data_IF_147688135690
#
_entry.id   IF_147688135690
#
_cell.length_a   1.000
_cell.length_b   1.000
_cell.length_c   1.000
_cell.angle_alpha   90.00
_cell.angle_beta   90.00
_cell.angle_gamma   90.00
#
_symmetry.space_group_name_H-M   'P 1'
#
loop_
_entity.id
_entity.type
_entity.pdbx_description
1 polymer ?
#
# COMPACT_ATOMS: atom_id res chain seq x y z
N UNK A 1 -14.64 -3.92 -82.07
CA UNK A 1 -13.93 -5.00 -81.05
C UNK A 1 -14.06 -4.62 -79.10
N UNK A 2 -14.82 -5.48 -79.01
CA UNK A 2 -15.55 -4.98 -77.63
C UNK A 2 -14.87 -6.00 -76.48
N UNK A 3 -13.86 -5.66 -75.39
CA UNK A 3 -13.39 -5.95 -74.41
C UNK A 3 -14.14 -6.47 -73.34
N UNK A 4 -14.23 -7.99 -73.00
CA UNK A 4 -15.08 -8.00 -71.74
C UNK A 4 -14.88 -7.85 -70.72
N UNK A 5 -15.51 -6.93 -69.74
CA UNK A 5 -15.64 -7.05 -68.43
C UNK A 5 -15.41 -8.03 -67.56
N UNK A 6 -14.08 -7.79 -67.10
CA UNK A 6 -13.63 -8.93 -65.97
C UNK A 6 -14.63 -8.73 -64.63
N UNK A 7 -15.90 -9.67 -64.31
CA UNK A 7 -16.23 -9.21 -63.16
C UNK A 7 -15.41 -9.68 -61.88
N UNK A 8 -14.76 -8.71 -60.54
CA UNK A 8 -13.87 -9.03 -59.67
C UNK A 8 -15.09 -9.94 -58.44
N UNK A 9 -14.45 -10.76 -57.74
CA UNK A 9 -14.95 -11.96 -57.19
C UNK A 9 -15.65 -11.14 -55.55
N UNK A 10 -16.87 -11.55 -55.44
CA UNK A 10 -17.66 -11.04 -54.28
C UNK A 10 -16.42 -11.03 -53.13
N UNK A 11 -16.37 -10.07 -52.74
CA UNK A 11 -16.02 -9.78 -51.18
C UNK A 11 -16.67 -10.84 -50.27
N UNK A 12 -16.26 -11.60 -49.36
CA UNK A 12 -17.08 -12.58 -48.57
C UNK A 12 -17.08 -11.90 -47.60
N UNK A 13 -18.42 -11.45 -47.11
CA UNK A 13 -18.08 -11.16 -45.61
C UNK A 13 -17.57 -11.71 -44.31
N UNK A 14 -16.86 -10.71 -44.35
CA UNK A 14 -16.39 -11.13 -42.82
C UNK A 14 -17.11 -11.42 -41.84
N UNK A 15 -17.27 -12.82 -41.16
CA UNK A 15 -18.49 -13.04 -40.64
C UNK A 15 -18.36 -11.99 -39.70
N UNK A 16 -19.56 -11.55 -39.08
CA UNK A 16 -19.87 -10.83 -37.86
C UNK A 16 -19.79 -11.87 -36.32
N UNK A 17 -18.35 -11.87 -35.71
CA UNK A 17 -18.54 -12.15 -34.65
C UNK A 17 -19.44 -11.86 -33.49
N UNK A 18 -20.52 -12.54 -33.15
CA UNK A 18 -20.98 -11.69 -32.04
C UNK A 18 -20.78 -11.25 -31.08
N UNK A 19 -21.33 -9.50 -31.23
CA UNK A 19 -20.70 -8.27 -30.14
C UNK A 19 -20.68 -9.49 -28.95
N UNK A 20 -19.97 -10.42 -28.70
CA UNK A 20 -20.58 -10.87 -26.96
C UNK A 20 -20.31 -9.63 -26.29
N UNK A 21 -21.46 -9.53 -25.27
CA UNK A 21 -21.44 -8.21 -24.37
C UNK A 21 -20.23 -7.60 -23.92
N UNK A 22 -19.70 -6.73 -24.23
CA UNK A 22 -18.24 -6.38 -23.86
C UNK A 22 -18.94 -5.48 -22.27
N UNK A 23 -18.48 -5.69 -21.54
CA UNK A 23 -18.19 -5.52 -20.41
C UNK A 23 -17.76 -3.84 -20.19
N UNK A 24 -18.88 -3.03 -19.83
CA UNK A 24 -18.21 -1.63 -19.69
C UNK A 24 -16.94 -1.57 -19.38
N UNK A 25 -16.34 -0.64 -20.00
CA UNK A 25 -15.22 -0.27 -18.75
C UNK A 25 -15.06 0.21 -17.98
N UNK A 26 -16.03 1.46 -17.32
CA UNK A 26 -16.24 1.53 -15.91
C UNK A 26 -17.21 0.16 -15.26
N UNK A 27 -17.67 -0.69 -15.56
CA UNK A 27 -17.67 -1.19 -14.88
C UNK A 27 -16.80 -2.27 -14.38
N UNK A 28 -15.80 -2.10 -14.94
CA UNK A 28 -14.88 -3.12 -14.88
C UNK A 28 -13.43 -2.28 -13.61
N UNK A 29 -13.65 -1.20 -14.15
CA UNK A 29 -12.91 -0.05 -13.21
C UNK A 29 -13.75 -0.21 -11.27
N UNK A 30 -15.02 0.06 -11.66
CA UNK A 30 -16.00 -0.07 -9.94
C UNK A 30 -15.45 -1.22 -9.57
N UNK A 31 -15.71 -2.34 -10.85
CA UNK A 31 -15.46 -4.22 -9.94
C UNK A 31 -14.12 -4.26 -8.99
N UNK A 32 -12.64 -3.61 -9.66
CA UNK A 32 -11.80 -3.37 -9.33
C UNK A 32 -11.60 -2.62 -7.66
N UNK A 33 -12.25 -1.93 -7.75
CA UNK A 33 -12.75 -0.93 -6.94
C UNK A 33 -13.17 -1.61 -5.54
N UNK A 34 -14.48 -2.12 -6.08
CA UNK A 34 -15.25 -2.94 -4.98
C UNK A 34 -14.46 -3.94 -4.61
N UNK A 35 -13.34 -4.88 -5.06
CA UNK A 35 -12.74 -5.92 -4.98
C UNK A 35 -11.65 -4.97 -3.95
N UNK A 36 -10.80 -3.91 -4.11
CA UNK A 36 -9.85 -2.96 -3.37
C UNK A 36 -10.43 -2.50 -2.14
N UNK A 37 -11.96 -2.15 -2.46
CA UNK A 37 -12.61 -1.45 -1.18
C UNK A 37 -12.65 -2.93 0.06
N UNK A 38 -12.90 -3.72 -0.64
CA UNK A 38 -13.55 -5.31 0.20
C UNK A 38 -11.90 -5.87 0.72
N UNK A 39 -10.74 -5.78 0.24
CA UNK A 39 -9.96 -6.19 0.70
C UNK A 39 -9.11 -5.24 1.96
N UNK A 40 -9.42 -3.89 1.51
CA UNK A 40 -8.94 -2.75 2.62
C UNK A 40 -9.51 -2.84 3.73
N UNK A 41 -11.29 -3.29 3.55
CA UNK A 41 -11.72 -3.23 5.16
C UNK A 41 -11.15 -4.58 5.81
N UNK A 42 -10.54 -5.64 4.63
CA UNK A 42 -9.59 -6.52 5.69
C UNK A 42 -8.77 -6.46 6.29
N UNK A 43 -7.78 -6.03 5.35
CA UNK A 43 -6.61 -5.61 5.75
C UNK A 43 -6.43 -4.59 6.95
N UNK A 44 -7.00 -3.44 6.86
CA UNK A 44 -6.79 -1.92 7.29
C UNK A 44 -7.93 -2.17 8.78
N UNK A 45 -8.79 -3.30 8.67
CA UNK A 45 -9.69 -3.43 10.00
C UNK A 45 -8.70 -4.16 10.75
N UNK A 46 -8.15 -5.50 10.05
CA UNK A 46 -7.11 -5.93 10.91
C UNK A 46 -5.63 -5.21 11.55
N UNK A 47 -5.39 -4.27 10.63
CA UNK A 47 -4.49 -3.58 11.09
C UNK A 47 -4.37 -2.69 12.04
N UNK A 48 -6.13 -1.85 12.28
CA UNK A 48 -6.59 -1.23 13.57
C UNK A 48 -6.24 -2.23 15.03
N UNK A 49 -6.20 -3.27 14.90
CA UNK A 49 -6.36 -4.08 16.20
C UNK A 49 -5.19 -5.34 16.67
N UNK A 50 -3.88 -5.32 15.59
CA UNK A 50 -2.98 -5.97 15.31
C UNK A 50 -2.19 -5.64 17.00
N UNK A 51 -1.55 -4.41 17.56
CA UNK A 51 -1.03 -4.31 18.82
C UNK A 51 -1.83 -4.71 19.81
N UNK A 52 -3.00 -4.28 19.70
CA UNK A 52 -4.20 -5.01 20.80
C UNK A 52 -3.88 -6.89 20.58
N UNK A 53 -4.14 -7.26 19.91
CA UNK A 53 -4.03 -8.85 19.35
C UNK A 53 -2.90 -9.37 19.72
N UNK A 54 -1.57 -8.55 19.43
CA UNK A 54 -0.28 -9.37 19.69
C UNK A 54 0.07 -9.08 20.83
N UNK A 55 -0.77 -8.43 22.02
CA UNK A 55 -0.25 -7.77 23.43
C UNK A 55 -1.00 -8.81 24.25
N UNK A 56 -2.53 -9.09 23.91
CA UNK A 56 -2.78 -10.30 24.48
C UNK A 56 -2.40 -11.89 24.10
N UNK A 57 -1.41 -11.51 22.84
CA UNK A 57 -0.59 -12.95 22.90
C UNK A 57 0.82 -13.41 23.58
N UNK A 58 0.79 -12.11 24.26
CA UNK A 58 1.98 -11.64 25.18
C UNK A 58 3.58 -11.22 24.57
N UNK A 59 3.30 -10.31 23.33
CA UNK A 59 4.10 -9.95 22.40
C UNK A 59 4.32 -8.46 23.90
N UNK A 60 6.04 -8.79 23.47
CA UNK A 60 6.46 -7.08 23.99
C UNK A 60 6.24 -5.92 23.29
N UNK A 61 6.66 -4.60 23.11
CA UNK A 61 6.48 -3.55 22.54
C UNK A 61 7.55 -3.64 21.22
N UNK A 62 8.66 -4.24 21.10
CA UNK A 62 9.64 -4.63 20.63
C UNK A 62 9.31 -5.54 19.32
N UNK A 63 8.35 -6.77 20.01
CA UNK A 63 8.01 -7.49 18.54
C UNK A 63 6.70 -7.07 18.12
N UNK A 64 6.15 -6.06 19.01
CA UNK A 64 4.87 -5.62 17.89
C UNK A 64 6.07 -4.57 16.90
N UNK A 65 6.50 -3.96 17.55
CA UNK A 65 7.22 -3.08 16.35
C UNK A 65 8.21 -3.26 15.83
N UNK A 66 8.90 -4.52 15.78
CA UNK A 66 9.97 -4.99 14.58
C UNK A 66 8.87 -5.95 13.47
N UNK A 67 7.63 -6.87 14.02
CA UNK A 67 6.77 -7.38 12.82
C UNK A 67 5.74 -6.23 11.99
N UNK A 68 5.65 -5.07 12.72
CA UNK A 68 4.55 -4.06 12.07
C UNK A 68 5.46 -3.67 10.81
N UNK A 69 6.86 -3.42 11.56
CA UNK A 69 7.88 -2.47 10.54
C UNK A 69 8.15 -3.45 9.52
N UNK A 70 8.55 -5.00 9.80
CA UNK A 70 8.94 -5.74 8.59
C UNK A 70 7.76 -5.99 7.66
N UNK A 71 6.64 -5.90 8.36
CA UNK A 71 5.38 -6.04 7.16
C UNK A 71 5.29 -4.97 5.77
N UNK A 72 5.67 -3.87 7.07
CA UNK A 72 5.66 -2.42 5.90
C UNK A 72 6.35 -2.71 4.98
N UNK A 73 7.85 -3.49 5.46
CA UNK A 73 9.36 -3.95 4.66
C UNK A 73 8.99 -4.64 3.47
N UNK A 74 8.33 -6.11 4.08
CA UNK A 74 7.87 -6.73 3.25
C UNK A 74 6.62 -6.53 1.96
N UNK A 75 6.06 -5.35 2.27
CA UNK A 75 5.00 -4.79 1.78
C UNK A 75 5.74 -4.07 0.36
N UNK A 76 6.42 -3.05 0.62
CA UNK A 76 7.53 -2.53 -0.18
C UNK A 76 8.72 -2.68 -1.15
N UNK A 77 9.39 -3.95 -0.30
CA UNK A 77 10.54 -4.42 -1.01
C UNK A 77 10.31 -5.55 -2.14
N UNK A 78 9.60 -6.23 -1.56
CA UNK A 78 8.89 -7.59 -2.48
C UNK A 78 8.33 -7.03 -3.67
N UNK A 79 7.25 -5.72 -3.55
CA UNK A 79 6.61 -5.36 -4.97
C UNK A 79 7.99 -5.11 -6.05
N UNK A 80 8.99 -5.09 -5.71
CA UNK A 80 10.60 -4.84 -6.79
C UNK A 80 10.52 -6.39 -7.28
N UNK A 81 10.12 -7.27 -7.00
CA UNK A 81 10.39 -8.65 -7.24
C UNK A 81 9.02 -8.70 -8.07
N UNK A 82 8.00 -8.99 -7.26
CA UNK A 82 6.79 -9.24 -8.15
C UNK A 82 6.51 -8.30 -9.18
N UNK A 83 6.76 -7.00 -9.25
CA UNK A 83 6.69 -6.40 -10.48
C UNK A 83 7.05 -7.01 -11.71
N UNK A 84 8.20 -6.68 -11.44
CA UNK A 84 9.16 -7.62 -13.08
C UNK A 84 8.69 -9.21 -13.34
N UNK A 85 8.35 -9.61 -12.23
CA UNK A 85 7.77 -11.36 -12.48
C UNK A 85 6.22 -11.18 -12.84
N UNK A 86 5.33 -10.19 -12.50
CA UNK A 86 3.93 -10.14 -12.97
C UNK A 86 4.21 -9.69 -14.51
N UNK A 87 5.26 -9.05 -14.72
CA UNK A 87 5.61 -8.87 -16.35
C UNK A 87 6.07 -9.46 -17.40
N UNK A 88 7.16 -10.46 -16.63
CA UNK A 88 7.78 -11.51 -17.62
C UNK A 88 6.71 -12.96 -17.83
N UNK A 89 6.30 -13.10 -16.46
CA UNK A 89 4.95 -14.24 -16.50
C UNK A 89 4.05 -13.98 -17.23
N UNK A 90 3.49 -12.51 -17.52
CA UNK A 90 1.79 -12.11 -17.95
C UNK A 90 0.80 -13.00 -17.56
N UNK A 91 1.45 -13.79 -15.99
CA UNK A 91 0.37 -14.14 -14.96
C UNK A 91 -0.55 -12.94 -13.98
N UNK A 92 -1.20 -12.19 -15.19
CA UNK A 92 -1.62 -10.65 -13.51
C UNK A 92 -2.67 -12.00 -13.08
N UNK A 93 -3.45 -12.15 -13.39
CA UNK A 93 -4.96 -12.64 -12.63
C UNK A 93 -4.40 -13.54 -11.59
N UNK A 94 -3.10 -14.49 -11.97
CA UNK A 94 -2.98 -15.34 -11.01
C UNK A 94 -2.22 -14.99 -10.11
N UNK A 95 -1.35 -13.82 -9.92
CA UNK A 95 -0.11 -13.41 -9.04
C UNK A 95 -1.88 -12.63 -8.00
N UNK A 96 -2.57 -12.06 -8.97
CA UNK A 96 -3.49 -10.68 -7.70
C UNK A 96 -4.93 -11.87 -7.08
N UNK A 97 -5.03 -12.82 -7.66
CA UNK A 97 -5.61 -13.88 -7.07
C UNK A 97 -4.59 -14.45 -5.62
N UNK A 98 -3.66 -14.91 -5.90
CA UNK A 98 -2.42 -15.22 -4.74
C UNK A 98 -2.64 -14.45 -3.67
N UNK A 99 -2.41 -12.65 -3.97
CA UNK A 99 -2.31 -11.71 -2.99
C UNK A 99 -3.77 -11.67 -2.16
N UNK A 100 -4.75 -11.94 -3.09
CA UNK A 100 -5.80 -11.71 -2.58
C UNK A 100 -6.69 -12.52 -1.63
N UNK A 101 -6.01 -14.01 -1.89
CA UNK A 101 -5.84 -15.14 -1.31
C UNK A 101 -5.56 -14.96 0.26
N UNK A 102 -4.54 -14.58 0.04
CA UNK A 102 -3.18 -14.43 1.44
C UNK A 102 -4.02 -13.66 2.57
N UNK A 103 -4.66 -12.53 1.80
CA UNK A 103 -5.01 -11.87 2.90
C UNK A 103 -6.66 -12.14 3.10
N UNK A 104 -7.32 -12.62 2.57
CA UNK A 104 -8.73 -12.87 2.60
C UNK A 104 -8.74 -14.15 3.55
N UNK A 105 -7.39 -15.11 3.80
CA UNK A 105 -7.33 -16.15 4.59
C UNK A 105 -6.16 -15.92 6.22
N UNK A 106 -5.58 -15.26 5.80
CA UNK A 106 -4.53 -15.45 7.16
C UNK A 106 -4.77 -14.42 7.68
N UNK A 107 -6.15 -12.90 7.25
CA UNK A 107 -6.42 -11.93 8.13
C UNK A 107 -7.48 -12.88 9.24
N UNK A 108 -8.44 -13.04 8.72
CA UNK A 108 -9.09 -13.93 9.75
C UNK A 108 -9.01 -15.36 10.85
N UNK A 109 -7.43 -15.66 10.02
CA UNK A 109 -7.00 -17.07 10.62
C UNK A 109 -6.40 -16.30 11.48
N UNK A 110 -6.45 -15.36 12.07
CA UNK A 110 -5.48 -14.52 13.04
C UNK A 110 -6.85 -14.69 14.32
N UNK A 111 -7.83 -14.65 13.85
CA UNK A 111 -9.28 -15.19 15.24
C UNK A 111 -8.57 -16.74 15.69
N UNK A 112 -8.12 -17.34 15.25
CA UNK A 112 -7.61 -18.84 15.66
C UNK A 112 -6.57 -18.49 16.82
N UNK A 113 -5.67 -17.11 16.90
CA UNK A 113 -4.56 -17.39 17.40
C UNK A 113 -4.41 -17.34 18.95
N UNK A 114 -5.43 -16.95 19.74
CA UNK A 114 -5.79 -16.88 21.20
C UNK A 114 -5.56 -18.40 21.92
N UNK A 115 -6.55 -18.99 20.50
CA UNK A 115 -6.88 -20.75 21.21
C UNK A 115 -5.50 -21.60 20.68
N UNK A 116 -4.18 -21.06 20.27
CA UNK A 116 -2.76 -21.59 19.66
C UNK A 116 -2.37 -21.83 21.19
N UNK A 117 -2.81 -21.67 22.61
CA UNK A 117 -1.62 -21.87 23.46
C UNK A 117 -0.52 -20.75 23.39
N UNK A 118 0.97 -21.68 23.74
CA UNK A 118 2.05 -20.69 23.34
C UNK A 118 2.25 -20.87 21.75
N UNK A 119 1.99 -21.60 20.88
CA UNK A 119 1.95 -21.09 19.56
C UNK A 119 1.80 -20.12 18.78
N UNK A 120 0.41 -19.43 19.93
CA UNK A 120 -0.42 -18.40 19.29
C UNK A 120 0.65 -17.06 18.85
N UNK A 121 1.34 -16.48 19.56
CA UNK A 121 2.15 -15.78 19.28
C UNK A 121 2.69 -16.00 17.89
N UNK A 122 3.26 -16.83 17.84
CA UNK A 122 4.84 -17.38 16.81
C UNK A 122 3.35 -17.42 15.36
N UNK A 123 2.37 -17.91 15.45
CA UNK A 123 1.50 -18.11 14.01
C UNK A 123 0.61 -16.62 14.13
N UNK A 124 0.51 -15.96 14.92
CA UNK A 124 -0.11 -14.61 14.62
C UNK A 124 1.31 -13.89 13.57
N UNK A 125 2.33 -13.98 14.29
CA UNK A 125 3.56 -13.24 13.40
C UNK A 125 2.99 -13.49 12.07
N UNK A 126 3.73 -14.93 11.70
CA UNK A 126 3.39 -15.57 10.35
C UNK A 126 2.52 -14.99 9.67
N UNK A 127 1.19 -14.78 9.92
CA UNK A 127 -0.41 -14.69 9.48
C UNK A 127 0.16 -13.40 8.79
N UNK A 128 0.26 -12.28 9.99
CA UNK A 128 0.31 -10.99 9.43
C UNK A 128 1.71 -10.39 8.71
N UNK A 129 2.77 -11.39 8.07
CA UNK A 129 3.69 -11.43 7.44
C UNK A 129 3.32 -12.08 6.18
N UNK A 130 3.05 -12.97 6.25
CA UNK A 130 1.94 -13.64 4.84
C UNK A 130 0.90 -12.92 4.11
N UNK A 131 0.19 -12.27 5.22
CA UNK A 131 -0.72 -11.19 4.45
C UNK A 131 0.17 -10.00 3.72
N UNK A 132 1.66 -9.59 4.26
CA UNK A 132 1.84 -8.40 3.57
C UNK A 132 3.00 -8.77 2.46
N UNK A 133 2.89 -10.28 2.33
CA UNK A 133 3.85 -10.84 1.33
C UNK A 133 2.59 -10.74 0.31
N UNK A 134 1.44 -11.44 1.01
CA UNK A 134 0.08 -10.79 -0.11
C UNK A 134 -0.54 -9.55 -0.80
N UNK A 135 -0.29 -9.08 0.04
CA UNK A 135 -0.32 -7.97 -0.62
C UNK A 135 0.80 -7.00 -1.83
N UNK A 136 1.83 -7.48 -1.29
CA UNK A 136 3.39 -7.57 -2.23
C UNK A 136 3.27 -8.03 -3.71
N UNK A 137 2.70 -9.38 -3.86
CA UNK A 137 2.04 -10.08 -4.85
C UNK A 137 1.70 -9.45 -5.31
N UNK A 138 0.31 -8.89 -5.33
CA UNK A 138 -1.63 -8.25 -5.74
C UNK A 138 -0.70 -7.52 -6.54
N UNK A 139 -0.37 -6.33 -5.73
CA UNK A 139 -0.43 -4.50 -6.05
C UNK A 139 0.26 -4.67 -7.34
N UNK A 140 1.39 -5.04 -8.15
CA UNK A 140 2.12 -4.58 -9.24
C UNK A 140 0.69 -5.47 -9.83
N UNK A 141 0.71 -6.57 -9.96
CA UNK A 141 -0.58 -7.52 -10.66
C UNK A 141 -2.14 -6.92 -11.32
N UNK A 142 -2.70 -6.30 -9.95
CA UNK A 142 -3.72 -5.39 -9.83
C UNK A 142 -3.36 -4.31 -10.89
N UNK A 143 -2.27 -3.56 -10.35
CA UNK A 143 -2.30 -2.28 -11.03
C UNK A 143 -2.27 -2.55 -12.67
N UNK A 144 -1.84 -3.25 -13.45
CA UNK A 144 -1.66 -3.42 -14.70
C UNK A 144 -2.94 -3.77 -15.01
N UNK A 145 -3.91 -4.85 -14.67
CA UNK A 145 -5.25 -5.13 -14.85
C UNK A 145 -6.10 -3.56 -15.05
N UNK A 146 -5.66 -3.15 -13.65
CA UNK A 146 -6.85 -1.63 -13.59
C UNK A 146 -6.47 -0.81 -15.06
N UNK A 147 -5.43 -0.45 -14.95
CA UNK A 147 -4.57 0.18 -15.83
C UNK A 147 -4.93 0.11 -17.08
N UNK A 148 -5.27 -1.06 -17.98
CA UNK A 148 -5.93 -2.17 -19.02
C UNK A 148 -7.06 -1.54 -18.93
N UNK A 149 -8.01 -1.78 -17.71
CA UNK A 149 -9.52 -1.40 -17.67
C UNK A 149 -9.96 0.40 -17.86
N UNK A 150 -8.81 0.75 -17.12
CA UNK A 150 -8.94 2.27 -16.86
C UNK A 150 -8.55 2.72 -18.83
N UNK A 151 -7.90 2.16 -19.22
CA UNK A 151 -8.13 2.53 -20.64
C UNK A 151 -8.66 3.66 -21.18
N UNK A 152 -10.06 3.01 -21.46
CA UNK A 152 -10.71 3.08 -22.15
C UNK A 152 -11.70 4.46 -21.48
N UNK A 153 -11.71 4.55 -20.28
CA UNK A 153 -12.12 5.56 -19.79
C UNK A 153 -11.39 6.97 -19.28
N UNK A 154 -10.12 6.91 -19.02
CA UNK A 154 -9.00 7.34 -19.02
C UNK A 154 -8.38 7.39 -17.60
N UNK A 155 -6.81 6.98 -17.68
CA UNK A 155 -6.11 6.93 -16.91
C UNK A 155 -6.37 7.14 -15.06
N UNK A 156 -6.70 8.49 -15.36
CA UNK A 156 -6.46 9.63 -14.21
C UNK A 156 -8.33 9.47 -13.96
N UNK A 157 -8.85 9.29 -14.40
CA UNK A 157 -10.39 8.81 -13.75
C UNK A 157 -10.42 7.78 -13.53
N UNK A 158 -9.93 6.89 -13.90
CA UNK A 158 -10.03 5.11 -13.86
C UNK A 158 -9.61 5.16 -11.98
N UNK A 159 -7.65 5.28 -12.18
CA UNK A 159 -6.91 5.50 -10.31
C UNK A 159 -8.12 6.33 -9.53
N UNK A 160 -8.48 7.01 -9.87
CA UNK A 160 -9.19 8.39 -8.44
C UNK A 160 -10.15 7.72 -8.23
N UNK A 161 -11.92 6.90 -9.04
CA UNK A 161 -12.50 6.68 -8.39
C UNK A 161 -12.08 4.74 -7.99
N UNK A 162 -11.08 3.99 -8.28
CA UNK A 162 -10.61 2.83 -7.50
C UNK A 162 -9.91 3.62 -6.09
N UNK A 163 -8.96 4.48 -6.14
CA UNK A 163 -8.60 5.01 -4.61
C UNK A 163 -9.66 5.64 -3.55
N UNK A 164 -10.74 6.17 -3.90
CA UNK A 164 -11.42 6.38 -3.49
C UNK A 164 -12.14 5.15 -2.90
N UNK A 165 -12.44 4.13 -3.75
CA UNK A 165 -13.15 3.21 -2.94
C UNK A 165 -12.11 2.16 -2.26
N UNK A 166 -10.61 2.26 -2.34
CA UNK A 166 -9.66 2.06 -1.54
C UNK A 166 -9.80 2.48 -0.15
N UNK A 167 -10.13 3.85 -0.30
CA UNK A 167 -9.86 4.46 0.99
C UNK A 167 -11.37 4.59 1.77
N UNK A 168 -12.51 4.63 1.29
CA UNK A 168 -14.11 3.71 1.79
C UNK A 168 -13.38 2.39 2.72
N UNK A 169 -12.79 1.57 1.99
CA UNK A 169 -12.54 0.48 2.70
C UNK A 169 -11.68 0.64 3.97
N UNK A 170 -10.48 1.26 3.49
CA UNK A 170 -9.83 1.55 4.86
C UNK A 170 -10.49 2.82 5.93
N UNK A 171 -11.37 3.21 6.22
CA UNK A 171 -12.26 3.45 6.86
C UNK A 171 -13.24 2.30 7.52
N UNK A 172 -13.90 1.60 6.27
CA UNK A 172 -15.14 0.76 6.73
C UNK A 172 -14.96 -0.03 7.65
N UNK A 173 -13.46 -0.83 7.38
CA UNK A 173 -12.69 -1.77 8.04
C UNK A 173 -12.59 -1.76 9.63
N UNK A 174 -12.07 -0.94 9.82
CA UNK A 174 -11.87 -0.81 11.56
C UNK A 174 -13.68 -0.39 11.84
N UNK A 175 -14.19 0.19 11.22
CA UNK A 175 -15.63 0.38 12.09
C UNK A 175 -16.38 -0.77 11.63
N UNK A 176 -16.20 -1.99 10.68
CA UNK A 176 -16.34 -3.19 10.99
C UNK A 176 -16.55 -3.62 12.68
N UNK A 177 -15.06 -3.80 12.47
CA UNK A 177 -14.41 -4.65 13.63
C UNK A 177 -14.49 -3.99 15.20
N UNK A 178 -14.28 -2.41 15.11
CA UNK A 178 -14.98 -2.05 16.50
C UNK A 178 -16.34 -2.40 16.70
N UNK A 179 -17.38 -2.24 16.07
CA UNK A 179 -18.30 -2.76 16.06
C UNK A 179 -18.64 -4.21 16.47
N UNK A 180 -17.68 -5.05 15.76
CA UNK A 180 -18.28 -6.28 16.71
C UNK A 180 -17.42 -6.63 17.82
N UNK A 181 -16.37 -6.01 18.01
CA UNK A 181 -15.23 -6.13 19.15
C UNK A 181 -15.66 -5.08 20.41
N UNK A 182 -16.72 -4.20 20.61
CA UNK A 182 -17.58 -3.81 21.31
C UNK A 182 -18.89 -4.75 21.81
N UNK A 183 -19.70 -5.36 20.48
CA UNK A 183 -20.72 -6.18 21.16
C UNK A 183 -19.96 -7.49 21.99
N UNK A 184 -18.61 -7.91 21.06
CA UNK A 184 -17.97 -9.21 21.38
C UNK A 184 -17.17 -9.12 23.04
N UNK A 185 -16.57 -8.15 23.38
CA UNK A 185 -16.20 -7.73 24.42
C UNK A 185 -14.49 -8.23 23.96
N UNK A 186 -14.31 -9.04 23.04
CA UNK A 186 -13.33 -9.73 22.92
C UNK A 186 -12.68 -9.48 21.36
N UNK A 187 -11.16 -9.71 20.97
CA UNK A 187 -10.59 -9.43 19.60
C UNK A 187 -11.04 -10.38 18.80
N UNK A 188 -11.13 -11.47 18.56
CA UNK A 188 -11.39 -12.71 18.17
C UNK A 188 -12.43 -12.75 16.65
N UNK A 189 -13.70 -12.46 17.43
CA UNK A 189 -14.83 -12.32 16.51
C UNK A 189 -14.52 -11.43 15.66
N UNK A 190 -14.15 -10.13 15.91
CA UNK A 190 -14.00 -9.05 15.17
C UNK A 190 -12.75 -9.27 14.30
N UNK A 191 -11.88 -10.38 14.77
CA UNK A 191 -11.14 -10.45 13.50
C UNK A 191 -11.94 -11.70 12.26
N UNK A 192 -12.54 -12.77 12.66
CA UNK A 192 -13.12 -13.70 12.42
C UNK A 192 -14.22 -13.20 11.18
N UNK A 193 -15.07 -11.98 11.57
CA UNK A 193 -15.83 -11.03 10.88
C UNK A 193 -15.35 -10.62 9.72
N UNK A 194 -14.09 -10.44 9.30
CA UNK A 194 -13.25 -10.04 8.19
C UNK A 194 -12.97 -11.03 6.88
N UNK A 195 -13.67 -11.96 7.36
CA UNK A 195 -13.78 -13.32 6.66
C UNK A 195 -15.18 -12.94 5.57
N UNK A 196 -15.92 -12.27 5.84
CA UNK A 196 -16.92 -12.08 5.11
C UNK A 196 -16.70 -10.77 4.05
N UNK A 197 -15.91 -9.68 4.36
CA UNK A 197 -15.06 -8.53 3.29
C UNK A 197 -14.20 -9.58 2.60
N UNK A 198 -13.77 -10.23 2.91
CA UNK A 198 -12.49 -11.44 2.30
C UNK A 198 -12.98 -12.29 1.25
N UNK A 199 -14.02 -12.92 1.42
CA UNK A 199 -15.07 -13.51 0.54
C UNK A 199 -15.54 -12.26 -0.64
N UNK A 200 -16.13 -11.83 -0.13
CA UNK A 200 -16.35 -11.30 -1.40
C UNK A 200 -15.60 -10.58 -2.24
N UNK A 201 -14.69 -9.84 -1.72
CA UNK A 201 -13.19 -9.65 -2.22
C UNK A 201 -12.92 -10.66 -3.37
N UNK A 202 -12.60 -11.91 -3.05
CA UNK A 202 -12.50 -13.33 -3.79
C UNK A 202 -13.33 -13.34 -4.99
N UNK A 203 -15.15 -13.52 -4.29
CA UNK A 203 -16.00 -13.66 -5.24
C UNK A 203 -16.79 -12.47 -6.68
N UNK A 204 -16.10 -11.44 -6.31
CA UNK A 204 -16.25 -9.96 -7.08
C UNK A 204 -15.17 -10.39 -8.10
N UNK A 205 -13.63 -10.25 -7.69
CA UNK A 205 -12.67 -11.08 -8.57
C UNK A 205 -13.00 -11.87 -9.44
N UNK A 206 -13.43 -13.15 -9.00
CA UNK A 206 -13.88 -13.97 -9.26
C UNK A 206 -14.84 -13.86 -10.96
N UNK A 207 -15.96 -12.84 -10.33
CA UNK A 207 -16.79 -12.68 -11.13
C UNK A 207 -16.40 -11.74 -12.36
N UNK A 208 -15.06 -10.81 -12.18
CA UNK A 208 -14.03 -9.86 -12.97
C UNK A 208 -13.81 -10.79 -13.84
N UNK A 209 -13.00 -11.78 -13.17
CA UNK A 209 -12.47 -12.55 -14.57
C UNK A 209 -12.94 -12.85 -15.47
N UNK A 210 -14.04 -14.04 -15.21
CA UNK A 210 -14.81 -14.48 -15.95
C UNK A 210 -15.44 -13.58 -17.41
N UNK A 211 -15.65 -12.48 -16.89
CA UNK A 211 -16.32 -10.81 -17.65
C UNK A 211 -15.28 -10.84 -18.76
N UNK A 212 -13.81 -10.33 -18.11
CA UNK A 212 -12.92 -9.78 -18.39
C UNK A 212 -11.47 -10.76 -19.62
N UNK A 213 -11.28 -10.49 -20.30
CA UNK A 213 -10.43 -11.76 -21.24
C UNK A 213 -8.95 -11.20 -20.53
N UNK A 214 -7.96 -12.08 -20.83
CA UNK A 214 -7.20 -12.03 -20.13
C UNK A 214 -5.98 -10.74 -21.17
N UNK A 215 -5.25 -9.48 -20.21
CA UNK A 215 -4.74 -8.67 -21.06
C UNK A 215 -3.70 -9.33 -22.07
N UNK A 216 -3.03 -10.01 -21.98
CA UNK A 216 -1.93 -10.99 -22.80
C UNK A 216 -2.44 -11.66 -23.66
N UNK A 217 -3.95 -11.99 -23.70
CA UNK A 217 -4.14 -12.49 -24.86
C UNK A 217 -4.73 -11.30 -25.90
N UNK A 218 -5.10 -10.46 -25.21
CA UNK A 218 -5.61 -9.49 -26.29
C UNK A 218 -4.71 -8.82 -26.89
N UNK A 219 -3.40 -8.30 -26.06
CA UNK A 219 -2.38 -7.74 -26.88
C UNK A 219 -1.72 -8.48 -28.42
N UNK A 220 -1.86 -9.86 -27.68
CA UNK A 220 -1.40 -10.76 -29.05
C UNK A 220 -2.34 -10.79 -30.50
N UNK A 221 -3.62 -10.70 -30.01
CA UNK A 221 -4.95 -10.88 -31.12
C UNK A 221 -4.79 -9.56 -32.03
N UNK A 222 -4.78 -8.05 -30.97
CA UNK A 222 -4.49 -7.03 -31.84
C UNK A 222 -3.03 -6.56 -32.64
N UNK A 223 -2.28 -7.36 -32.37
CA UNK A 223 -0.59 -7.16 -32.84
C UNK A 223 -1.46 -7.29 -34.29
N UNK A 224 -0.92 -6.05 -35.59
CA UNK A 224 -0.49 -6.70 -36.84
C UNK A 224 0.55 -7.40 -36.84
N UNK A 225 0.30 -8.92 -37.52
CA UNK A 225 1.27 -9.56 -38.11
C UNK A 225 2.11 -8.98 -39.03
N UNK A 226 3.05 -8.20 -38.75
CA UNK A 226 4.42 -7.15 -38.85
C UNK A 226 5.19 -8.82 -38.94
N UNK A 227 5.59 -8.70 -40.60
CA UNK A 227 6.53 -9.77 -41.17
C UNK A 227 8.21 -10.00 -40.79
N UNK A 228 8.20 -8.62 -39.57
CA UNK A 228 9.65 -8.44 -39.36
C UNK A 228 9.76 -8.48 -38.02
N UNK A 229 10.82 -9.60 -37.81
CA UNK A 229 10.95 -9.91 -36.00
C UNK A 229 11.56 -8.29 -35.51
N UNK A 230 10.64 -8.30 -34.58
CA UNK A 230 10.81 -6.91 -33.68
C UNK A 230 12.18 -7.36 -32.80
N UNK A 231 13.06 -6.39 -33.34
CA UNK A 231 14.41 -7.18 -32.79
C UNK A 231 14.27 -6.86 -31.20
N UNK A 232 14.32 -7.84 -30.60
CA UNK A 232 13.67 -8.10 -28.98
C UNK A 232 14.64 -6.97 -28.70
N UNK A 233 14.14 -5.95 -27.56
CA UNK A 233 14.84 -4.68 -27.21
C UNK A 233 15.12 -5.80 -25.85
N UNK A 234 16.54 -5.38 -25.56
CA UNK A 234 17.59 -6.20 -25.02
C UNK A 234 16.93 -6.25 -23.35
N UNK A 235 16.53 -7.33 -22.92
CA UNK A 235 15.88 -7.91 -21.32
C UNK A 235 16.82 -6.78 -20.44
N UNK A 236 16.37 -6.01 -19.62
CA UNK A 236 17.43 -5.35 -18.81
C UNK A 236 17.78 -6.10 -17.61
N UNK A 237 19.04 -6.65 -18.24
CA UNK A 237 19.45 -7.66 -16.90
C UNK A 237 19.63 -6.47 -16.18
N UNK A 238 19.27 -6.86 -14.85
CA UNK A 238 19.07 -6.35 -13.21
C UNK A 238 20.77 -6.16 -13.39
N UNK A 239 21.17 -4.53 -13.15
CA UNK A 239 22.77 -4.18 -13.30
C UNK A 239 23.00 -3.20 -12.22
N UNK A 240 22.79 -3.90 -11.19
CA UNK A 240 23.35 -2.99 -9.78
C UNK A 240 24.00 -2.11 -9.88
N UNK A 241 25.28 -1.69 -10.77
CA UNK A 241 25.65 -1.07 -11.52
C UNK A 241 25.28 0.48 -11.85
N UNK A 242 23.57 0.18 -12.07
CA UNK A 242 22.79 1.54 -12.27
C UNK A 242 22.34 1.99 -11.03
N UNK A 243 22.44 1.53 -10.08
CA UNK A 243 22.15 2.31 -8.93
C UNK A 243 23.27 3.34 -8.51
N UNK A 244 24.64 2.96 -8.71
CA UNK A 244 25.68 3.87 -8.47
C UNK A 244 25.42 5.23 -9.72
N UNK A 245 24.82 5.13 -10.60
CA UNK A 245 24.65 6.12 -11.62
C UNK A 245 23.44 6.88 -11.44
N UNK A 246 22.80 6.81 -9.64
CA UNK A 246 21.99 8.02 -9.68
C UNK A 246 22.46 9.18 -8.97
N UNK A 247 21.78 10.01 -9.09
CA UNK A 247 21.99 11.26 -8.65
C UNK A 247 22.20 11.18 -7.41
N UNK A 248 23.49 12.41 -6.50
CA UNK A 248 23.51 12.46 -5.68
C UNK A 248 22.19 13.36 -4.58
N UNK A 249 21.55 13.97 -5.00
CA UNK A 249 19.86 14.68 -4.66
C UNK A 249 19.33 13.83 -4.18
N UNK A 250 18.80 12.43 -5.49
CA UNK A 250 18.35 11.62 -5.07
C UNK A 250 18.55 10.62 -3.64
N UNK A 251 20.34 10.34 -3.54
CA UNK A 251 20.10 9.88 -2.21
C UNK A 251 20.62 10.31 -0.77
N UNK A 252 20.22 12.00 -1.00
CA UNK A 252 19.72 12.93 0.49
C UNK A 252 18.37 12.15 0.16
N UNK A 253 17.72 12.80 -0.73
CA UNK A 253 16.31 12.87 -0.56
C UNK A 253 15.51 11.23 0.18
N UNK A 254 16.26 9.87 -0.88
CA UNK A 254 16.20 8.91 0.16
C UNK A 254 16.60 8.81 1.31
N UNK A 255 17.60 9.06 1.52
CA UNK A 255 18.00 9.40 3.25
C UNK A 255 17.51 10.07 4.08
N UNK A 256 16.56 11.10 3.37
CA UNK A 256 15.41 11.84 4.39
C UNK A 256 13.96 11.15 4.30
N UNK A 257 13.70 10.63 2.94
CA UNK A 257 12.66 9.55 3.93
C UNK A 257 12.62 8.61 3.92
N UNK A 258 13.99 7.95 4.36
CA UNK A 258 14.12 6.90 5.14
C UNK A 258 14.04 7.65 6.60
N UNK A 259 14.66 8.67 7.47
CA UNK A 259 15.01 8.70 8.48
C UNK A 259 13.58 9.26 8.73
N UNK A 260 12.52 10.22 7.95
CA UNK A 260 11.35 10.48 8.20
C UNK A 260 10.32 8.54 8.33
N UNK A 261 10.39 8.07 7.58
CA UNK A 261 10.12 6.65 7.51
C UNK A 261 10.37 6.01 9.13
N UNK A 262 11.72 6.12 9.39
CA UNK A 262 12.07 5.36 10.87
C UNK A 262 11.35 6.23 11.99
N UNK A 263 11.23 7.61 11.97
CA UNK A 263 10.66 8.05 13.18
C UNK A 263 9.17 8.07 13.07
N UNK A 264 8.23 7.08 12.15
CA UNK A 264 7.02 6.92 11.79
C UNK A 264 6.72 5.76 12.93
N UNK A 265 6.11 6.05 14.11
CA UNK A 265 5.89 5.02 14.71
C UNK A 265 5.07 4.48 14.04
N UNK A 266 5.10 2.74 14.13
CA UNK A 266 4.09 2.18 13.58
C UNK A 266 2.51 2.51 14.34
N UNK A 267 1.45 1.85 13.57
CA UNK A 267 0.23 2.35 14.44
C UNK A 267 0.16 0.89 15.69
N UNK A 268 0.96 -0.19 15.33
CA UNK A 268 1.01 -1.38 16.19
C UNK A 268 1.38 -1.33 17.37
N UNK A 269 2.50 -0.18 17.70
CA UNK A 269 2.79 -0.12 18.60
C UNK A 269 2.13 1.12 19.35
N UNK A 270 1.14 2.30 18.57
CA UNK A 270 0.99 3.07 18.91
C UNK A 270 -0.56 2.53 19.91
N UNK A 271 -1.27 1.34 19.69
CA UNK A 271 -2.59 0.71 20.02
C UNK A 271 -2.16 -0.31 20.64
N UNK A 272 -0.80 -0.87 20.59
CA UNK A 272 -0.49 -1.22 21.65
C UNK A 272 -0.10 -0.50 23.09
N UNK A 273 0.03 0.78 22.90
CA UNK A 273 0.10 1.35 24.39
C UNK A 273 -1.31 2.08 24.75
N UNK A 274 -2.37 2.18 23.73
CA UNK A 274 -3.55 2.53 24.18
C UNK A 274 -4.05 1.18 24.80
N UNK A 275 -4.05 0.45 24.54
CA UNK A 275 -4.38 -1.19 25.18
C UNK A 275 -4.12 -1.38 26.53
N UNK A 276 -2.38 -1.42 26.53
CA UNK A 276 -1.77 -2.38 27.33
C UNK A 276 -2.09 -1.44 28.45
N UNK A 277 -2.25 0.46 28.59
CA UNK A 277 -2.25 1.26 29.32
C UNK A 277 -3.78 1.52 29.70
N UNK A 278 -4.32 1.11 29.46
CA UNK A 278 -6.25 1.24 29.19
C UNK A 278 -6.38 2.78 28.98
N UNK A 279 -5.49 3.49 28.10
CA UNK A 279 -6.24 4.83 27.84
C UNK A 279 -7.49 4.89 27.04
N UNK A 280 -7.92 3.67 26.70
CA UNK A 280 -9.45 4.26 25.76
C UNK A 280 -9.68 2.56 25.68
N UNK A 281 -10.85 2.45 26.32
CA UNK A 281 -11.81 0.74 25.89
C UNK A 281 -10.90 0.10 24.50
N UNK A 282 -11.49 -1.14 24.29
CA UNK A 282 -10.08 -1.77 23.36
C UNK A 282 -11.52 -1.51 22.31
N UNK A 283 -12.50 -1.38 22.06
CA UNK A 283 -13.02 -1.40 21.28
C UNK A 283 -13.17 0.71 20.64
N UNK A 284 -12.54 1.59 21.39
CA UNK A 284 -12.56 2.70 20.55
C UNK A 284 -11.34 2.53 20.20
N UNK A 285 -10.32 1.40 20.23
CA UNK A 285 -8.99 1.23 19.47
C UNK A 285 -9.23 1.49 18.22
N UNK A 286 -10.00 0.71 17.05
CA UNK A 286 -10.43 0.99 15.63
C UNK A 286 -10.99 2.19 15.41
N UNK A 287 -11.90 2.93 16.43
CA UNK A 287 -12.74 3.90 15.91
C UNK A 287 -11.62 4.74 15.79
N UNK A 288 -10.46 4.97 16.82
CA UNK A 288 -9.55 5.77 16.70
C UNK A 288 -8.59 6.06 15.22
N UNK A 289 -8.70 4.91 15.20
CA UNK A 289 -7.65 4.13 13.29
C UNK A 289 -8.54 4.31 12.11
N UNK A 290 -10.01 4.06 12.41
CA UNK A 290 -10.54 4.74 11.23
C UNK A 290 -10.56 6.44 10.81
N UNK A 291 -10.53 7.01 12.03
CA UNK A 291 -10.28 8.46 12.09
C UNK A 291 -9.06 8.89 11.65
N UNK A 292 -7.97 8.54 11.97
CA UNK A 292 -7.27 8.70 11.63
C UNK A 292 -6.92 8.10 10.18
N UNK A 293 -7.29 7.39 9.54
CA UNK A 293 -7.24 7.31 7.96
C UNK A 293 -8.42 8.13 7.06
N UNK A 294 -9.42 8.27 7.60
CA UNK A 294 -10.05 9.99 7.22
C UNK A 294 -9.06 10.87 7.21
N UNK A 295 -8.20 10.98 8.36
CA UNK A 295 -7.49 12.53 8.42
C UNK A 295 -5.95 11.83 7.00
N UNK A 296 -5.35 10.93 6.87
CA UNK A 296 -4.88 10.10 6.20
C UNK A 296 -5.12 10.69 4.93
N UNK A 297 -6.56 10.42 4.61
CA UNK A 297 -7.09 11.05 3.12
C UNK A 297 -7.06 11.89 2.87
N UNK A 298 -7.42 12.88 3.56
CA UNK A 298 -7.99 14.42 3.66
C UNK A 298 -6.27 15.43 3.74
N UNK A 299 -5.34 14.41 4.34
CA UNK A 299 -4.07 15.36 4.41
C UNK A 299 -3.15 14.58 3.07
N UNK A 300 -3.80 13.93 2.39
CA UNK A 300 -3.21 13.51 0.95
C UNK A 300 -4.07 13.89 0.03
N UNK A 301 -5.02 14.88 0.19
CA UNK A 301 -6.08 15.44 -0.93
C UNK A 301 -5.02 16.60 -0.80
N UNK A 302 -5.09 17.16 0.62
CA UNK A 302 -4.63 18.71 1.06
C UNK A 302 -2.86 18.80 0.43
N UNK A 303 -2.26 17.59 0.89
CA UNK A 303 -0.90 17.90 0.62
C UNK A 303 -0.78 17.72 -1.09
N UNK A 304 -1.69 16.35 -2.16
CA UNK A 304 -1.18 16.93 -3.06
C UNK A 304 -1.86 18.12 -3.82
N UNK A 305 -3.01 19.19 -3.34
CA UNK A 305 -3.16 20.35 -3.73
C UNK A 305 -2.13 21.23 -3.66
N UNK A 306 -1.31 21.29 -2.74
CA UNK A 306 0.05 21.76 -1.89
C UNK A 306 0.93 21.57 -3.15
N UNK A 307 1.16 20.55 -3.46
CA UNK A 307 2.29 20.18 -4.08
C UNK A 307 1.94 20.79 -5.62
N UNK A 308 0.62 20.88 -5.82
CA UNK A 308 0.93 21.31 -7.20
C UNK A 308 1.08 22.95 -7.36
N UNK A 309 0.90 23.73 -6.22
CA UNK A 309 1.39 25.35 -5.58
C UNK A 309 2.74 25.35 -5.83
N UNK A 310 3.35 24.74 -4.64
CA UNK A 310 4.79 24.63 -3.64
C UNK A 310 5.10 24.00 -3.74
N UNK A 311 5.56 22.54 -4.81
CA UNK A 311 6.06 21.47 -4.87
C UNK A 311 6.78 21.27 -4.20
N UNK A 312 8.11 20.56 -3.65
CA UNK A 312 7.99 19.27 -2.89
C UNK A 312 8.51 20.03 -1.66
N UNK A 313 8.67 21.86 -1.48
CA UNK A 313 8.76 22.20 -0.10
C UNK A 313 7.69 21.69 0.90
N UNK A 314 6.12 21.29 0.45
CA UNK A 314 4.92 20.57 1.04
C UNK A 314 5.49 19.67 1.95
N UNK A 315 7.07 18.30 1.57
CA UNK A 315 7.43 17.67 2.02
C UNK A 315 8.24 17.99 3.29
N UNK A 316 8.26 19.20 3.85
CA UNK A 316 8.95 20.12 5.07
C UNK A 316 8.22 19.44 6.25
N UNK A 317 6.39 19.59 6.10
CA UNK A 317 5.49 19.22 6.98
C UNK A 317 5.81 18.19 7.96
N UNK A 318 6.04 16.76 6.79
CA UNK A 318 6.05 15.64 7.08
C UNK A 318 7.20 15.42 8.22
N UNK A 319 8.19 15.84 8.42
CA UNK A 319 9.35 15.48 9.63
C UNK A 319 8.47 16.28 10.85
N UNK A 320 8.25 17.86 10.47
CA UNK A 320 7.38 18.17 11.75
C UNK A 320 6.51 17.25 12.48
N UNK A 321 5.15 16.73 11.47
CA UNK A 321 3.81 16.18 11.72
C UNK A 321 4.81 14.42 12.70
N UNK A 322 5.71 13.89 12.54
CA UNK A 322 6.31 12.72 12.61
C UNK A 322 6.49 13.18 14.13
N UNK A 323 7.57 14.37 13.96
CA UNK A 323 7.85 14.82 15.57
C UNK A 323 7.03 14.53 16.64
N UNK A 324 6.20 15.12 16.53
CA UNK A 324 4.83 15.47 17.22
C UNK A 324 4.28 14.31 17.69
N UNK A 325 3.87 13.59 16.75
CA UNK A 325 3.24 12.08 16.90
C UNK A 325 3.79 11.11 18.87
N UNK A 326 5.26 10.83 18.53
CA UNK A 326 4.92 10.20 20.13
C UNK A 326 4.98 11.21 21.07
N UNK A 327 5.03 12.56 21.10
CA UNK A 327 4.41 12.98 22.73
C UNK A 327 3.23 12.96 22.90
N UNK A 328 2.59 13.14 21.35
CA UNK A 328 0.97 13.07 22.01
C UNK A 328 0.53 11.67 22.46
N UNK A 329 0.46 10.91 21.14
CA UNK A 329 0.04 9.35 21.06
C UNK A 329 0.56 8.41 22.46
N UNK A 330 1.34 8.77 23.17
CA UNK A 330 2.38 7.88 23.98
C UNK A 330 2.04 8.43 25.52
N UNK A 331 0.56 9.48 25.43
CA UNK A 331 0.23 9.95 27.05
C UNK A 331 -1.01 9.16 27.43
N UNK A 332 -1.11 9.22 28.79
CA UNK A 332 -2.26 8.38 29.30
C UNK A 332 -3.39 9.38 29.05
N UNK A 333 -3.36 10.58 28.42
CA UNK A 333 -4.66 11.39 28.35
C UNK A 333 -5.30 11.09 27.07
N UNK A 334 -6.43 10.37 26.91
CA UNK A 334 -7.37 10.00 26.05
C UNK A 334 -7.32 11.46 24.89
N UNK A 335 -7.57 12.30 25.05
CA UNK A 335 -7.90 13.45 23.75
C UNK A 335 -6.51 13.61 23.09
N UNK A 336 -5.46 13.71 24.10
CA UNK A 336 -4.53 13.98 23.89
C UNK A 336 -3.51 12.87 22.25
N UNK A 337 -3.90 11.84 22.99
CA UNK A 337 -3.59 10.23 22.46
C UNK A 337 -4.27 10.44 21.21
N UNK A 338 -5.22 10.33 20.91
CA UNK A 338 -5.99 10.52 19.91
C UNK A 338 -6.02 11.94 18.83
N UNK A 339 -5.73 13.13 19.45
CA UNK A 339 -5.01 14.19 18.51
C UNK A 339 -3.70 13.61 18.00
N UNK A 340 -2.70 12.89 18.74
CA UNK A 340 -1.30 12.28 17.84
C UNK A 340 -1.82 10.94 17.13
N UNK A 341 -2.58 10.44 17.11
CA UNK A 341 -3.27 9.41 16.32
C UNK A 341 -4.04 10.00 14.75
N UNK A 342 -4.07 11.31 15.19
CA UNK A 342 -5.46 11.97 14.24
C UNK A 342 -3.88 12.59 13.15
N UNK A 343 -2.66 13.43 13.74
CA UNK A 343 -1.46 13.76 13.73
C UNK A 343 -0.63 12.55 12.71
N UNK A 344 -0.42 11.17 13.32
CA UNK A 344 -0.05 10.38 12.92
C UNK A 344 -0.79 10.26 11.51
N UNK A 345 -2.06 9.92 11.31
CA UNK A 345 -2.77 9.41 10.03
C UNK A 345 -2.23 10.84 9.15
N UNK A 346 -2.32 11.95 9.40
CA UNK A 346 -2.50 13.14 8.31
C UNK A 346 -1.07 13.00 7.77
N UNK A 347 0.40 12.61 8.61
CA UNK A 347 1.73 11.97 8.43
C UNK A 347 1.99 10.95 7.46
N UNK A 348 1.00 9.72 7.58
CA UNK A 348 0.79 9.22 6.61
C UNK A 348 0.31 9.44 5.24
N UNK A 349 -0.70 10.35 5.65
CA UNK A 349 -1.19 10.83 3.74
C UNK A 349 -0.33 11.87 3.15
N UNK A 350 0.22 12.68 4.02
CA UNK A 350 1.39 13.50 3.30
C UNK A 350 2.39 12.40 2.66
N UNK A 351 3.29 11.55 3.09
CA UNK A 351 3.56 9.70 2.75
C UNK A 351 3.57 9.82 1.73
N UNK A 352 2.08 9.11 1.59
CA UNK A 352 1.80 8.05 0.33
C UNK A 352 1.22 9.08 -0.74
N UNK A 353 1.36 10.62 -0.42
CA UNK A 353 0.73 11.34 -1.96
C UNK A 353 2.07 11.56 -2.23
N UNK A 354 2.79 12.67 -1.85
CA UNK A 354 3.57 13.56 -2.19
C UNK A 354 5.14 12.79 -2.50
N UNK A 355 5.60 12.18 -1.49
CA UNK A 355 6.94 11.63 -1.60
C UNK A 355 7.75 10.31 -2.94
N UNK A 356 6.29 9.78 -3.68
CA UNK A 356 6.82 9.52 -4.71
C UNK A 356 6.77 10.19 -6.17
N UNK A 357 6.13 11.32 -5.79
CA UNK A 357 5.98 12.27 -7.33
C UNK A 357 7.25 12.64 -7.28
N UNK A 358 7.99 13.19 -6.29
CA UNK A 358 9.55 13.91 -5.94
C UNK A 358 10.23 12.74 -6.66
N UNK A 359 10.48 11.69 -5.93
CA UNK A 359 11.32 10.44 -6.57
C UNK A 359 11.23 9.94 -8.53
N UNK A 360 10.36 10.98 -8.82
CA UNK A 360 10.41 10.72 -9.98
C UNK A 360 10.68 12.16 -10.75
N UNK A 361 11.09 12.50 -10.30
CA UNK A 361 11.18 14.47 -10.97
C UNK A 361 13.10 14.47 -10.41
N UNK A 362 13.44 13.69 -9.54
CA UNK A 362 14.73 13.50 -9.12
C UNK A 362 15.90 12.81 -10.33
N UNK A 363 15.17 11.99 -11.10
CA UNK A 363 15.77 10.92 -12.01
C UNK A 363 15.58 10.67 -13.32
N UNK A 364 16.24 10.54 -14.46
CA UNK A 364 15.78 10.17 -15.63
C UNK A 364 14.77 9.11 -15.85
N UNK A 365 13.98 8.86 -16.56
CA UNK A 365 13.05 8.27 -16.52
C UNK A 365 13.95 6.67 -16.93
N UNK A 366 15.15 6.96 -17.70
CA UNK A 366 15.69 5.08 -17.82
C UNK A 366 16.12 4.81 -16.80
N UNK A 367 16.40 5.58 -15.46
CA UNK A 367 16.92 4.72 -14.56
C UNK A 367 15.27 4.66 -13.09
N UNK A 368 14.31 5.62 -13.32
CA UNK A 368 13.51 5.51 -12.49
C UNK A 368 13.19 4.26 -11.99
N UNK A 369 12.99 3.13 -12.69
CA UNK A 369 12.56 1.36 -11.75
C UNK A 369 13.51 1.24 -10.95
N UNK A 370 15.06 1.29 -11.46
CA UNK A 370 16.11 1.07 -10.28
C UNK A 370 15.99 2.34 -8.93
N UNK A 371 15.74 3.65 -9.25
CA UNK A 371 15.73 4.50 -8.19
C UNK A 371 14.27 4.10 -7.15
N UNK A 372 13.41 3.67 -7.92
CA UNK A 372 12.08 3.26 -6.95
C UNK A 372 12.20 1.58 -6.49
N UNK A 373 12.81 1.12 -7.01
CA UNK A 373 13.63 -0.01 -6.07
C UNK A 373 14.77 0.28 -4.53
N UNK A 374 15.31 1.11 -5.27
CA UNK A 374 16.55 1.38 -3.90
C UNK A 374 15.75 1.89 -2.94
N UNK A 375 15.19 3.11 -3.68
CA UNK A 375 13.61 3.46 -2.44
C UNK A 375 12.94 3.07 -1.57
N UNK A 376 12.67 1.64 -2.14
CA UNK A 376 11.67 0.86 -1.55
C UNK A 376 12.65 0.23 -0.53
N UNK A 377 14.01 -0.17 -1.05
CA UNK A 377 14.75 -0.82 0.24
C UNK A 377 15.16 0.08 1.18
N UNK A 378 15.34 1.37 0.81
CA UNK A 378 15.57 2.60 2.04
C UNK A 378 14.42 2.51 3.06
N UNK A 379 13.50 2.73 2.14
CA UNK A 379 11.97 2.64 3.42
C UNK A 379 11.67 1.40 4.13
N UNK A 380 12.23 0.25 3.37
CA UNK A 380 11.91 -0.92 4.00
C UNK A 380 13.00 -1.25 5.38
N UNK A 381 13.93 -0.64 5.44
CA UNK A 381 15.24 -0.79 6.27
C UNK A 381 14.88 0.20 7.14
N UNK A 382 14.48 0.91 7.19
CA UNK A 382 13.54 2.08 8.06
C UNK A 382 12.98 2.01 8.66
N UNK A 383 11.54 1.33 7.95
CA UNK A 383 10.31 0.70 8.74
C UNK A 383 10.68 -0.30 9.88
N UNK A 384 11.96 -1.30 9.21
CA UNK A 384 11.63 -2.46 10.53
C UNK A 384 12.80 -1.69 11.18
N UNK A 385 13.63 -0.86 11.64
CA UNK A 385 14.91 0.03 12.21
C UNK A 385 13.58 0.79 13.00
N UNK A 386 13.17 1.58 12.30
CA UNK A 386 12.40 2.48 13.14
C UNK A 386 10.96 2.14 13.99
N UNK A 387 10.18 0.91 13.60
CA UNK A 387 9.47 0.15 14.49
C UNK A 387 10.14 -0.29 15.79
N UNK A 388 11.29 -1.55 15.61
CA UNK A 388 12.29 -2.24 16.18
C UNK A 388 12.50 -1.12 17.40
N UNK A 389 13.38 0.36 16.98
CA UNK A 389 13.74 1.37 17.99
C UNK A 389 12.65 1.69 18.59
N UNK A 390 11.59 2.23 17.91
CA UNK A 390 10.45 2.69 18.82
C UNK A 390 10.13 1.62 19.86
N UNK A 391 9.74 0.72 19.95
CA UNK A 391 9.07 -0.64 20.55
C UNK A 391 9.99 -1.03 21.35
N UNK A 392 11.44 -1.00 21.12
CA UNK A 392 12.51 -0.77 22.38
C UNK A 392 12.77 0.26 23.45
N UNK A 393 12.44 1.26 22.89
CA UNK A 393 12.36 2.88 23.38
C UNK A 393 10.99 2.93 24.51
N UNK A 394 9.96 2.58 24.02
CA UNK A 394 8.71 2.19 24.37
C UNK A 394 8.81 1.97 25.40
N UNK A 395 9.57 0.55 26.01
CA UNK A 395 9.18 -0.51 26.94
C UNK A 395 10.16 0.14 28.07
N UNK A 396 11.47 0.90 27.33
CA UNK A 396 12.63 1.16 28.34
C UNK A 396 12.64 2.90 28.91
N UNK A 397 11.83 3.75 27.87
CA UNK A 397 11.86 5.21 28.72
C UNK A 397 11.16 6.37 27.32
N UNK A 398 9.66 6.44 27.51
CA UNK A 398 8.91 7.47 26.73
C UNK A 398 9.92 8.80 26.56
N UNK A 399 10.40 8.94 27.77
CA UNK A 399 11.25 10.44 27.53
C UNK A 399 12.58 10.24 26.30
N UNK A 400 12.92 9.15 26.06
CA UNK A 400 14.36 8.49 25.14
C UNK A 400 13.72 8.50 23.87
N UNK A 401 12.29 7.75 23.84
CA UNK A 401 11.83 7.71 22.65
C UNK A 401 10.90 9.13 21.74
N UNK A 402 10.38 10.00 22.49
CA UNK A 402 10.07 11.29 22.18
C UNK A 402 11.43 12.40 21.55
N UNK A 403 12.40 11.61 22.45
CA UNK A 403 13.66 12.90 21.85
C UNK A 403 14.72 12.01 21.04
N UNK A 404 14.74 11.19 20.42
CA UNK A 404 15.48 9.96 20.27
C UNK A 404 14.48 10.20 18.54
N UNK A 405 13.27 10.08 18.41
CA UNK A 405 12.13 10.11 17.50
C UNK A 405 12.20 11.76 16.46
N UNK A 406 12.59 12.97 17.99
CA UNK A 406 12.58 14.18 17.53
C UNK A 406 13.97 14.48 16.86
N UNK A 407 15.09 14.23 17.11
CA UNK A 407 16.10 13.59 16.49
C UNK A 407 16.58 13.28 15.42
N UNK A 408 15.72 11.72 15.02
CA UNK A 408 15.61 11.63 13.78
C UNK A 408 14.98 12.63 12.96
N UNK A 409 13.91 13.43 13.28
CA UNK A 409 13.23 13.92 12.47
C UNK A 409 13.80 15.35 12.23
N UNK A 410 14.50 15.92 13.23
CA UNK A 410 15.25 17.05 12.95
C UNK A 410 16.31 16.38 11.41
N UNK A 411 17.36 15.18 11.59
CA UNK A 411 18.19 15.33 10.78
C UNK A 411 17.25 15.16 9.31
N UNK A 412 16.10 14.38 9.27
CA UNK A 412 14.90 14.34 8.05
C UNK A 412 14.98 15.43 7.60
N UNK A 413 14.02 16.79 7.85
CA UNK A 413 14.23 17.91 8.00
C UNK A 413 15.21 18.40 7.28
N UNK A 414 16.34 18.41 7.65
CA UNK A 414 17.62 18.80 7.37
C UNK A 414 17.83 18.11 6.13
N UNK A 415 18.16 17.68 5.45
CA UNK A 415 17.85 16.27 4.36
C UNK A 415 17.45 16.79 3.62
N UNK A 416 15.84 17.13 3.97
CA UNK A 416 14.78 17.44 3.17
C UNK A 416 15.02 18.81 2.41
N UNK A 417 15.59 19.78 3.62
CA UNK A 417 15.67 21.25 3.00
C UNK A 417 16.88 21.23 2.04
N UNK A 418 18.13 20.85 2.31
CA UNK A 418 19.05 20.54 1.36
C UNK A 418 18.99 19.94 0.18
N UNK A 419 18.53 18.63 0.46
CA UNK A 419 17.69 18.50 -1.21
C UNK A 419 17.27 19.28 -1.94
N UNK A 420 16.07 19.57 -1.32
CA UNK A 420 14.87 20.74 -1.76
C UNK A 420 15.72 22.45 -2.36
N UNK A 421 16.89 22.65 -1.58
CA UNK A 421 17.76 23.88 -1.98
C UNK A 421 19.01 23.47 -3.71
N UNK A 422 19.33 21.98 -3.33
CA UNK A 422 19.81 21.98 -3.99
C UNK A 422 19.37 21.30 -5.67
N UNK A 423 17.76 21.31 -5.75
CA UNK A 423 17.14 21.03 -6.45
C UNK A 423 16.83 22.34 -7.93
N UNK A 424 17.01 23.45 -6.50
CA UNK A 424 15.94 24.71 -6.82
C UNK A 424 17.63 24.98 -7.99
N UNK A 425 18.75 24.81 -7.70
CA UNK A 425 19.83 25.66 -8.29
C UNK A 425 19.99 24.85 -9.68
N UNK A 426 19.70 23.73 -9.94
CA UNK A 426 19.70 22.40 -11.45
C UNK A 426 18.91 23.37 -12.49
#
# INVERSE_FOLDING_TARGET
MTQPSETLPNAATVGDVPASVRWSPWRAVVGFGVVSLAADMVYEGARSITGPLLASLGASAVLVGLITGAGEAMALVLRVVFGPLADRSGRYWTLTFAGYTLTAVCVPALAITPFLAGAGLAVACLLILAERAGKAVRSPAKTALLAHAAGAVGLGRGFAVHKALDQAGAVAGPLLVAGVAALAGTLWPAMAVLIVPGAAALLVLAWIRRKMPDPAVSENASAPRASTPAREAPHPRWRWRSASSLPTVFWLFAAACGAATAGLVTYGVISYHLTRDQVVPIAAVPLIYAAAMAAAALAALLSGWLFDRHGGRVLLSLPILVAVVPALAFTNSAPAAIVGVLIWGAAVGVQDSTVKALVADLVPTTTRATAYGVFAAVQGAAAIAGGTLAGALYDRSLPALIATIAAIQLTALVLLAVTLHRDHDR
#
